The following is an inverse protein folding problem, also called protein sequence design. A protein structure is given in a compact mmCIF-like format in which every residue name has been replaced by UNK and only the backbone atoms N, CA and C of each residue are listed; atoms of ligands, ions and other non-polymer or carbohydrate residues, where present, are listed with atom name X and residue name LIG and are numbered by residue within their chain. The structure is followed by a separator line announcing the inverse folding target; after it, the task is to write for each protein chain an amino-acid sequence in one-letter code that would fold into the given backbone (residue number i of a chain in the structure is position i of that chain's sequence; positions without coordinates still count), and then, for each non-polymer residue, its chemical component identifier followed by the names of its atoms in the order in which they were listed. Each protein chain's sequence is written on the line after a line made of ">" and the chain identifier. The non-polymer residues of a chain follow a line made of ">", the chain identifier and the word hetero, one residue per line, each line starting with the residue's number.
data_IF_744207429874
#
_entry.id   IF_744207429874
#
_cell.length_a   1.000
_cell.length_b   1.000
_cell.length_c   1.000
_cell.angle_alpha   90.00
_cell.angle_beta   90.00
_cell.angle_gamma   90.00
#
_symmetry.space_group_name_H-M   'P 1'
#
loop_
_entity.id
_entity.type
_entity.pdbx_description
1 polymer ?
#
# COMPACT_ATOMS: atom_id res chain seq x y z
N UNK A 1 -27.32 -23.73 -44.28
CA UNK A 1 -26.60 -22.99 -42.99
C UNK A 1 -25.12 -23.13 -43.46
N UNK A 2 -24.47 -22.19 -44.16
CA UNK A 2 -23.08 -21.72 -43.80
C UNK A 2 -22.29 -22.24 -43.21
N UNK A 3 -21.05 -23.52 -43.43
CA UNK A 3 -20.63 -23.88 -42.23
C UNK A 3 -19.46 -22.64 -41.16
N UNK A 4 -19.58 -21.50 -41.92
CA UNK A 4 -18.83 -20.18 -41.21
C UNK A 4 -19.81 -19.93 -40.46
N UNK A 5 -21.28 -19.63 -40.64
CA UNK A 5 -22.03 -19.23 -39.94
C UNK A 5 -22.56 -20.63 -38.16
N UNK A 6 -22.36 -21.58 -38.71
CA UNK A 6 -22.30 -22.89 -38.09
C UNK A 6 -20.88 -22.04 -37.40
N UNK A 7 -20.13 -22.37 -37.81
CA UNK A 7 -18.48 -22.19 -36.28
C UNK A 7 -18.49 -21.03 -35.58
N UNK A 8 -19.71 -19.58 -36.38
CA UNK A 8 -19.55 -18.04 -35.94
C UNK A 8 -20.38 -18.39 -34.45
N UNK A 9 -21.44 -19.46 -34.86
CA UNK A 9 -22.70 -19.22 -33.86
C UNK A 9 -22.15 -20.76 -32.72
N UNK A 10 -21.24 -21.55 -33.04
CA UNK A 10 -20.38 -22.32 -31.86
C UNK A 10 -19.70 -21.60 -31.22
N UNK A 11 -19.21 -20.59 -31.88
CA UNK A 11 -18.31 -19.62 -30.95
C UNK A 11 -18.78 -18.92 -29.99
N UNK A 12 -19.85 -17.98 -30.65
CA UNK A 12 -20.89 -17.11 -29.67
C UNK A 12 -21.30 -18.05 -28.39
N UNK A 13 -22.11 -19.32 -28.60
CA UNK A 13 -22.80 -19.99 -27.65
C UNK A 13 -21.25 -19.98 -26.48
N UNK A 14 -20.30 -20.37 -26.85
CA UNK A 14 -19.09 -20.78 -26.02
C UNK A 14 -18.56 -19.85 -25.12
N UNK A 15 -18.31 -18.47 -25.82
CA UNK A 15 -17.85 -17.18 -25.28
C UNK A 15 -19.13 -16.58 -24.56
N UNK A 16 -20.66 -17.01 -24.54
CA UNK A 16 -21.71 -16.66 -23.73
C UNK A 16 -21.99 -17.35 -22.76
N UNK A 17 -21.49 -18.50 -22.59
CA UNK A 17 -20.98 -19.07 -21.22
C UNK A 17 -20.78 -18.98 -20.55
N UNK A 18 -19.25 -18.80 -21.20
CA UNK A 18 -17.75 -18.27 -20.22
C UNK A 18 -17.91 -17.16 -19.25
N UNK A 19 -18.46 -16.48 -20.67
CA UNK A 19 -18.78 -14.80 -19.85
C UNK A 19 -20.12 -14.83 -18.76
N UNK A 20 -21.13 -15.89 -18.62
CA UNK A 20 -22.34 -15.69 -17.97
C UNK A 20 -21.53 -16.05 -16.62
N UNK A 21 -21.14 -17.54 -16.86
CA UNK A 21 -19.97 -18.17 -15.73
C UNK A 21 -19.20 -17.17 -14.53
N UNK A 22 -18.13 -16.23 -15.68
CA UNK A 22 -17.28 -15.58 -15.05
C UNK A 22 -18.38 -14.13 -14.23
N UNK A 23 -19.05 -13.76 -15.03
CA UNK A 23 -20.18 -12.71 -14.64
C UNK A 23 -20.83 -13.08 -13.23
N UNK A 24 -21.23 -14.30 -13.51
CA UNK A 24 -22.32 -14.80 -12.30
C UNK A 24 -21.35 -14.96 -10.65
N UNK A 25 -20.28 -15.48 -11.12
CA UNK A 25 -18.89 -15.95 -10.21
C UNK A 25 -18.40 -14.19 -9.17
N UNK A 26 -18.16 -13.33 -10.35
CA UNK A 26 -17.58 -12.04 -10.03
C UNK A 26 -18.81 -11.57 -9.15
N UNK A 27 -20.04 -11.83 -9.17
CA UNK A 27 -21.28 -11.09 -8.46
C UNK A 27 -21.36 -11.42 -7.07
N UNK A 28 -20.81 -12.64 -7.19
CA UNK A 28 -21.04 -13.34 -5.70
C UNK A 28 -19.74 -13.12 -4.82
N UNK A 29 -18.94 -13.03 -5.52
CA UNK A 29 -17.32 -12.56 -4.78
C UNK A 29 -16.91 -11.34 -4.71
N UNK A 30 -16.99 -10.54 -5.44
CA UNK A 30 -16.70 -9.21 -5.37
C UNK A 30 -17.12 -8.61 -4.13
N UNK A 31 -18.62 -8.67 -3.42
CA UNK A 31 -18.56 -8.01 -2.13
C UNK A 31 -18.23 -8.42 -0.80
N UNK A 32 -17.48 -9.86 -1.48
CA UNK A 32 -17.03 -10.63 -0.20
C UNK A 32 -15.48 -10.43 -0.08
N UNK A 33 -14.81 -10.21 -1.63
CA UNK A 33 -13.39 -9.61 -1.33
C UNK A 33 -13.27 -7.85 -1.08
N UNK A 34 -14.47 -7.29 -1.27
CA UNK A 34 -14.53 -5.68 -0.83
C UNK A 34 -14.62 -5.59 1.12
N UNK A 35 -15.44 -6.75 1.37
CA UNK A 35 -15.26 -6.95 2.99
C UNK A 35 -14.05 -7.07 3.41
N UNK A 36 -13.23 -7.79 2.96
CA UNK A 36 -12.21 -8.88 3.01
C UNK A 36 -11.11 -7.69 2.95
N UNK A 37 -10.96 -6.30 2.07
CA UNK A 37 -9.92 -5.79 1.98
C UNK A 37 -10.26 -4.70 2.94
N UNK A 38 -11.82 -4.15 2.96
CA UNK A 38 -12.17 -3.12 4.23
C UNK A 38 -11.02 -3.84 5.75
N UNK A 39 -11.34 -5.08 6.10
CA UNK A 39 -10.95 -5.82 7.13
C UNK A 39 -9.18 -5.62 7.34
N UNK A 40 -8.53 -6.03 6.36
CA UNK A 40 -7.00 -6.31 5.87
C UNK A 40 -6.57 -4.69 6.16
N UNK A 41 -7.32 -3.71 5.57
CA UNK A 41 -6.90 -2.20 5.98
C UNK A 41 -7.33 -2.03 7.13
N UNK A 42 -8.19 -2.09 7.73
CA UNK A 42 -8.39 -1.70 9.08
C UNK A 42 -7.26 -2.41 10.15
N UNK A 43 -6.86 -3.52 10.15
CA UNK A 43 -6.08 -4.34 10.81
C UNK A 43 -4.51 -3.60 10.19
N UNK A 44 -4.08 -3.20 9.54
CA UNK A 44 -2.96 -2.64 8.67
C UNK A 44 -2.39 -0.88 9.48
N UNK A 45 -3.88 -0.11 8.94
CA UNK A 45 -4.21 1.48 10.06
C UNK A 45 -3.51 0.41 11.49
N UNK A 46 -4.38 -0.37 11.99
CA UNK A 46 -3.85 -0.68 13.57
C UNK A 46 -2.92 -1.30 13.91
N UNK A 47 -1.97 -1.66 12.84
CA UNK A 47 -0.39 -2.42 12.85
C UNK A 47 0.25 -1.45 12.45
N UNK A 48 0.39 -0.31 11.91
CA UNK A 48 1.01 0.94 11.46
C UNK A 48 1.13 2.23 12.60
N UNK A 49 0.02 1.70 13.43
CA UNK A 49 -0.69 3.25 14.43
C UNK A 49 -1.37 2.58 15.39
N UNK A 50 -0.66 1.53 16.10
CA UNK A 50 -1.61 0.94 17.24
C UNK A 50 -1.63 2.05 18.92
N UNK A 51 -1.60 3.21 18.65
CA UNK A 51 -1.65 3.97 19.83
C UNK A 51 -2.86 4.58 19.25
N UNK A 52 -3.53 4.58 18.13
CA UNK A 52 -4.81 4.97 17.89
C UNK A 52 -6.07 3.87 18.20
N UNK A 53 -7.15 4.72 18.51
CA UNK A 53 -8.13 3.88 18.88
C UNK A 53 -9.60 3.77 17.36
N UNK A 54 -9.59 4.64 17.36
CA UNK A 54 -10.66 5.38 15.92
C UNK A 54 -10.10 5.86 14.70
N UNK A 55 -10.12 5.32 13.68
CA UNK A 55 -9.51 5.99 12.51
C UNK A 55 -10.57 7.19 11.60
N UNK A 56 -10.30 8.30 11.32
CA UNK A 56 -11.16 9.74 10.52
C UNK A 56 -10.67 9.69 9.41
N UNK A 57 -11.40 9.27 8.34
CA UNK A 57 -11.01 9.37 6.81
C UNK A 57 -10.84 10.68 6.57
N UNK A 58 -9.78 11.38 6.37
CA UNK A 58 -9.97 12.90 5.85
C UNK A 58 -9.79 13.20 4.83
N UNK A 59 -10.71 14.62 4.30
CA UNK A 59 -11.04 14.70 2.88
C UNK A 59 -9.60 14.88 2.05
N UNK A 60 -9.68 14.55 0.83
CA UNK A 60 -8.17 14.78 0.04
C UNK A 60 -7.80 16.49 -0.57
N UNK A 61 -8.61 17.28 0.03
CA UNK A 61 -8.70 19.19 -0.18
C UNK A 61 -7.92 19.28 0.98
N UNK A 62 -7.63 18.33 2.57
CA UNK A 62 -6.74 19.05 3.72
C UNK A 62 -5.35 18.33 3.95
N UNK A 63 -4.75 17.62 2.61
CA UNK A 63 -3.60 17.40 2.34
C UNK A 63 -3.46 17.34 1.27
N UNK A 64 -2.07 17.69 0.46
CA UNK A 64 -1.27 17.99 -0.95
C UNK A 64 -0.91 16.61 -1.43
N UNK A 65 -1.06 16.04 -2.77
CA UNK A 65 -0.61 14.51 -2.61
C UNK A 65 0.72 14.61 -3.02
N UNK A 66 1.43 13.59 -2.70
CA UNK A 66 3.09 13.51 -3.57
C UNK A 66 3.05 13.74 -4.65
N UNK A 67 3.45 13.94 -5.63
CA UNK A 67 3.92 13.74 -6.93
C UNK A 67 4.14 13.02 -7.72
N UNK A 68 4.47 11.88 -7.24
CA UNK A 68 5.08 10.67 -8.10
C UNK A 68 4.41 9.21 -7.74
N UNK A 69 3.89 9.78 -6.96
CA UNK A 69 3.00 8.25 -5.69
C UNK A 69 1.92 8.30 -5.71
N UNK A 70 0.89 7.60 -6.08
CA UNK A 70 -0.44 7.68 -5.91
C UNK A 70 -1.18 7.72 -4.46
N UNK A 71 -1.93 8.41 -4.05
CA UNK A 71 -2.00 8.59 -2.31
C UNK A 71 -3.53 8.39 -2.70
N UNK A 72 -4.22 7.05 -2.01
CA UNK A 72 -5.14 6.44 -1.96
C UNK A 72 -6.24 6.77 -1.06
N UNK A 73 -5.66 7.07 -0.01
CA UNK A 73 -6.21 7.62 1.33
C UNK A 73 -5.58 7.53 2.27
N UNK A 74 -5.87 8.83 3.31
CA UNK A 74 -5.11 9.44 4.42
C UNK A 74 -6.53 9.50 5.64
N UNK A 75 -5.85 8.88 6.81
CA UNK A 75 -7.09 8.43 8.04
C UNK A 75 -5.75 8.97 9.14
N UNK A 76 -6.63 10.41 9.82
CA UNK A 76 -6.48 10.75 10.98
C UNK A 76 -6.55 9.69 12.15
N UNK A 77 -5.47 9.35 13.08
CA UNK A 77 -6.02 7.92 14.05
C UNK A 77 -6.08 9.10 15.08
N UNK A 78 -6.81 8.67 15.97
CA UNK A 78 -7.35 9.36 17.10
C UNK A 78 -7.20 8.60 18.63
N UNK A 79 -7.14 9.15 19.96
CA UNK A 79 -7.17 8.38 21.28
C UNK A 79 -8.24 9.08 22.09
N UNK A 80 -9.54 9.26 21.54
CA UNK A 80 -10.25 10.19 22.44
C UNK A 80 -10.11 11.67 21.98
N UNK A 81 -9.94 12.88 22.24
CA UNK A 81 -9.95 13.82 21.90
C UNK A 81 -8.17 14.28 20.86
N UNK A 82 -7.68 13.68 21.36
CA UNK A 82 -6.11 13.81 21.13
C UNK A 82 -5.83 12.89 19.65
N UNK A 83 -5.27 13.49 18.59
CA UNK A 83 -4.09 13.26 17.16
C UNK A 83 -3.48 12.27 17.97
N UNK A 84 -3.58 11.33 17.82
CA UNK A 84 -2.34 9.90 17.97
C UNK A 84 -0.98 9.96 16.42
N UNK A 85 -1.91 10.23 15.28
CA UNK A 85 -0.96 10.12 14.52
C UNK A 85 -1.92 10.15 12.64
N UNK A 86 -1.29 9.69 12.00
CA UNK A 86 -1.75 9.84 10.80
C UNK A 86 -1.43 8.19 10.19
N UNK A 87 -2.08 7.96 9.45
CA UNK A 87 -2.34 6.29 8.41
C UNK A 87 -2.10 6.69 6.68
N UNK A 88 -1.57 6.89 5.75
CA UNK A 88 -1.10 6.60 4.67
C UNK A 88 -1.01 5.96 4.19
N UNK A 89 -2.26 5.59 3.16
CA UNK A 89 -2.10 4.06 2.09
C UNK A 89 -1.74 5.39 0.45
N UNK A 90 -0.58 4.63 -0.04
CA UNK A 90 -0.08 3.83 -1.06
C UNK A 90 0.15 3.57 -2.00
N UNK A 91 0.56 3.83 -3.37
CA UNK A 91 0.83 2.72 -4.42
C UNK A 91 1.72 2.68 -5.12
N UNK A 92 3.04 3.01 -4.86
CA UNK A 92 4.60 3.00 -5.11
C UNK A 92 4.31 1.81 -6.78
N UNK A 93 5.09 2.21 -7.66
CA UNK A 93 5.42 1.29 -8.35
C UNK A 93 6.33 0.12 -8.50
N UNK A 94 6.21 -0.97 -8.16
CA UNK A 94 7.12 -2.14 -7.92
C UNK A 94 8.43 -2.71 -9.24
N UNK A 95 8.63 -3.66 -9.49
CA UNK A 95 8.97 -4.09 -10.52
C UNK A 95 7.32 -5.11 -11.23
N UNK A 96 7.03 -5.86 -10.78
CA UNK A 96 5.59 -6.60 -10.86
C UNK A 96 4.09 -5.94 -11.24
N UNK A 97 4.22 -4.81 -10.80
CA UNK A 97 3.18 -3.73 -10.60
C UNK A 97 3.15 -3.11 -9.08
N UNK A 98 1.72 -2.04 -9.05
CA UNK A 98 1.53 -1.52 -7.50
C UNK A 98 1.71 -2.08 -6.31
N UNK A 99 2.02 -2.03 -5.46
CA UNK A 99 2.67 -2.34 -4.01
C UNK A 99 1.78 -1.27 -3.41
N UNK A 100 0.46 -1.71 -2.80
CA UNK A 100 0.23 -1.50 -1.84
C UNK A 100 0.60 -1.14 -0.12
N UNK A 101 0.80 -0.09 0.00
CA UNK A 101 1.68 -0.06 1.46
C UNK A 101 0.60 1.25 2.42
N UNK A 102 0.89 0.50 3.12
CA UNK A 102 0.27 1.14 4.29
C UNK A 102 1.50 2.26 5.32
N UNK A 103 1.81 3.78 5.64
CA UNK A 103 2.56 4.08 6.52
C UNK A 103 2.10 4.88 7.81
N UNK A 104 2.57 4.43 8.74
CA UNK A 104 1.74 5.20 9.86
C UNK A 104 2.91 6.29 10.31
N UNK A 105 2.41 7.41 10.83
CA UNK A 105 3.13 8.58 10.99
C UNK A 105 3.31 9.27 12.00
N UNK A 106 3.60 9.18 13.08
CA UNK A 106 3.15 10.29 14.23
C UNK A 106 4.04 10.67 14.99
N UNK A 107 3.36 12.09 16.05
CA UNK A 107 4.34 12.76 16.67
C UNK A 107 5.53 12.11 17.69
N UNK A 108 6.45 12.31 17.62
CA UNK A 108 7.13 11.82 19.00
C UNK A 108 8.25 13.02 19.61
N UNK A 109 7.53 13.61 20.47
CA UNK A 109 7.95 15.03 20.58
C UNK A 109 8.20 16.12 19.98
N UNK A 110 8.83 16.77 19.76
CA UNK A 110 8.75 17.43 18.55
C UNK A 110 9.09 17.32 17.17
N UNK A 111 9.50 16.23 17.17
CA UNK A 111 9.80 15.69 15.95
C UNK A 111 8.88 14.19 15.03
N UNK A 112 8.81 13.98 13.93
CA UNK A 112 7.59 13.26 13.41
C UNK A 112 8.83 12.15 13.28
N UNK A 113 7.82 10.35 13.57
CA UNK A 113 8.87 9.57 13.12
C UNK A 113 7.49 8.11 12.16
N UNK A 114 8.19 7.38 11.53
CA UNK A 114 7.60 6.30 11.15
C UNK A 114 7.19 5.11 11.94
N UNK A 115 6.05 5.58 12.39
CA UNK A 115 4.95 3.91 13.53
C UNK A 115 5.37 2.76 13.33
N UNK A 116 5.20 2.48 11.46
CA UNK A 116 5.41 1.49 11.25
C UNK A 116 4.94 1.41 9.40
N UNK A 117 5.49 0.34 8.69
CA UNK A 117 4.71 0.27 7.49
C UNK A 117 4.09 -1.17 7.48
N UNK A 118 3.37 -1.42 6.81
CA UNK A 118 2.50 -2.84 6.11
C UNK A 118 2.24 -2.83 4.94
N UNK A 119 2.64 -4.45 4.26
CA UNK A 119 3.03 -4.36 3.09
C UNK A 119 2.11 -5.39 2.25
N UNK A 120 0.74 -4.09 1.91
CA UNK A 120 -0.65 -4.76 1.66
C UNK A 120 -0.28 -6.22 0.09
N UNK A 121 -1.07 -5.97 -0.84
CA UNK A 121 -1.13 -6.74 -2.06
C UNK A 121 -0.07 -6.14 -2.99
N UNK A 122 0.66 -6.78 -3.20
CA UNK A 122 1.76 -6.74 -4.58
C UNK A 122 1.84 -7.90 -5.14
N UNK A 123 2.04 -7.82 -7.07
CA UNK A 123 2.66 -8.73 -7.69
C UNK A 123 4.28 -8.90 -7.74
N UNK A 124 4.57 -8.77 -6.79
CA UNK A 124 6.20 -8.83 -7.31
C UNK A 124 6.98 -10.14 -7.11
N UNK A 125 7.80 -10.50 -7.63
CA UNK A 125 8.56 -11.77 -7.76
C UNK A 125 9.03 -12.64 -6.65
N UNK A 126 8.21 -13.62 -6.63
CA UNK A 126 8.37 -14.65 -5.20
C UNK A 126 10.17 -14.95 -5.13
N UNK A 127 10.24 -14.99 -3.73
CA UNK A 127 12.07 -14.92 -3.60
C UNK A 127 12.70 -13.94 -3.99
N UNK A 128 12.11 -12.85 -4.64
CA UNK A 128 12.87 -11.61 -4.27
C UNK A 128 12.25 -10.27 -4.07
N UNK A 129 11.68 -9.59 -4.47
CA UNK A 129 10.56 -9.04 -4.25
C UNK A 129 9.42 -8.74 -2.95
N UNK A 130 9.55 -10.06 -3.53
CA UNK A 130 7.56 -10.81 -2.41
C UNK A 130 8.77 -10.61 -1.00
N UNK A 131 9.93 -10.71 -0.64
CA UNK A 131 10.64 -10.74 0.27
C UNK A 131 10.58 -9.04 1.31
N UNK A 132 9.63 -8.40 0.89
CA UNK A 132 9.48 -6.51 1.11
C UNK A 132 8.46 -6.88 2.41
N UNK A 133 7.67 -8.04 2.18
CA UNK A 133 6.86 -8.87 2.89
C UNK A 133 7.78 -8.79 4.70
N UNK A 134 8.35 -9.98 4.83
CA UNK A 134 9.38 -9.98 5.73
C UNK A 134 10.32 -8.73 6.66
N UNK A 135 9.45 -9.07 8.04
CA UNK A 135 9.93 -7.99 8.68
C UNK A 135 11.04 -7.72 8.66
N UNK A 136 12.22 -8.60 8.41
CA UNK A 136 13.87 -8.06 8.00
C UNK A 136 13.93 -7.11 7.01
N UNK A 137 13.02 -6.81 6.16
CA UNK A 137 12.85 -5.55 5.46
C UNK A 137 11.66 -4.65 5.92
N UNK A 138 10.65 -4.72 6.05
CA UNK A 138 9.65 -3.47 6.41
C UNK A 138 9.56 -2.98 7.53
N UNK A 139 10.55 -3.75 8.65
CA UNK A 139 10.67 -3.32 10.23
C UNK A 139 11.95 -2.74 10.00
N UNK A 140 12.42 -2.10 9.20
CA UNK A 140 13.56 -1.34 9.38
C UNK A 140 13.31 -0.08 9.09
N UNK A 141 12.17 0.47 8.72
CA UNK A 141 11.13 1.51 8.33
C UNK A 141 10.54 2.00 9.78
N UNK A 142 10.70 1.19 10.60
CA UNK A 142 9.97 1.49 12.15
C UNK A 142 10.55 2.69 13.03
N UNK A 143 9.99 3.80 13.23
CA UNK A 143 10.68 4.49 14.60
C UNK A 143 12.21 5.53 13.38
N UNK A 144 11.99 5.28 12.30
CA UNK A 144 13.05 6.21 11.67
C UNK A 144 12.64 7.99 12.05
N UNK A 145 13.15 8.28 11.84
CA UNK A 145 12.21 9.81 11.68
C UNK A 145 11.74 9.90 10.24
N UNK A 146 10.69 10.81 10.23
CA UNK A 146 9.57 10.96 8.72
C UNK A 146 10.33 12.16 8.30
N UNK A 147 11.36 11.65 7.44
CA UNK A 147 12.02 12.45 6.26
C UNK A 147 12.65 11.53 5.27
N UNK A 148 12.92 12.53 4.65
CA UNK A 148 13.67 11.94 3.12
C UNK A 148 14.07 10.44 3.49
N UNK A 149 14.04 9.02 2.95
CA UNK A 149 14.80 7.83 3.47
C UNK A 149 15.42 7.61 1.70
N UNK A 150 16.55 6.91 2.21
CA UNK A 150 16.84 6.73 1.00
C UNK A 150 17.36 5.17 0.46
N UNK A 151 17.79 4.43 -0.30
CA UNK A 151 18.13 2.71 -0.37
C UNK A 151 19.46 3.08 -0.58
N UNK A 152 20.16 1.86 0.47
CA UNK A 152 21.52 1.16 0.49
C UNK A 152 21.59 0.01 -0.37
N UNK A 153 22.51 -0.45 -0.99
CA UNK A 153 22.96 -2.09 -1.65
C UNK A 153 23.24 -2.89 -0.57
N UNK A 154 24.41 -2.16 0.31
CA UNK A 154 25.51 -2.85 1.25
C UNK A 154 25.58 -1.79 1.97
N UNK A 155 26.30 -2.44 3.52
CA UNK A 155 26.81 -1.93 4.59
C UNK A 155 25.56 -1.58 5.30
N UNK A 156 25.80 -1.06 6.67
CA UNK A 156 24.71 -0.96 7.71
C UNK A 156 23.85 0.25 7.37
N UNK A 157 22.88 0.61 7.17
CA UNK A 157 22.09 1.26 6.51
C UNK A 157 21.92 2.57 8.09
N UNK A 158 22.12 3.84 7.37
CA UNK A 158 22.12 5.03 8.53
C UNK A 158 20.49 5.11 9.06
N UNK A 159 20.53 6.35 9.78
CA UNK A 159 19.41 6.60 9.97
C UNK A 159 17.91 7.20 9.04
N UNK A 160 18.52 7.89 8.60
CA UNK A 160 18.03 7.87 6.76
C UNK A 160 17.80 6.79 5.57
N UNK A 161 18.27 5.55 5.90
CA UNK A 161 19.05 4.38 5.05
C UNK A 161 18.00 3.39 4.93
N UNK A 162 17.85 2.69 4.08
CA UNK A 162 16.85 1.33 4.19
C UNK A 162 17.74 0.27 3.26
N UNK A 163 18.14 -0.70 4.35
CA UNK A 163 18.98 -2.04 2.86
C UNK A 163 18.08 -2.45 2.25
N UNK A 164 18.78 -2.01 1.21
CA UNK A 164 17.87 -2.95 -0.06
C UNK A 164 17.78 -4.51 -0.49
N UNK A 165 16.81 -5.73 -0.69
CA UNK A 165 16.73 -6.70 -0.56
C UNK A 165 17.97 -7.15 -1.91
N UNK A 166 18.72 -7.81 -1.48
CA UNK A 166 19.61 -8.43 -2.71
C UNK A 166 18.49 -8.67 -3.42
N UNK A 167 18.76 -8.99 -4.77
CA UNK A 167 18.45 -8.97 -5.91
C UNK A 167 17.03 -8.37 -6.31
N UNK A 168 16.18 -7.41 -5.37
CA UNK A 168 15.39 -6.56 -5.64
C UNK A 168 15.13 -5.27 -5.29
N UNK A 169 16.27 -4.57 -5.93
CA UNK A 169 16.52 -3.03 -5.51
C UNK A 169 15.34 -2.29 -6.25
N UNK A 170 14.83 -2.43 -7.18
CA UNK A 170 13.71 -1.43 -7.96
C UNK A 170 12.40 -1.94 -6.81
N UNK A 171 12.33 -3.11 -6.46
CA UNK A 171 10.78 -3.17 -5.08
C UNK A 171 11.34 -2.11 -4.43
N UNK A 172 12.68 -2.43 -3.52
CA UNK A 172 13.00 -2.06 -2.03
C UNK A 172 12.98 -0.37 -1.85
N UNK A 173 13.09 0.35 -3.60
CA UNK A 173 13.25 1.99 -4.32
C UNK A 173 11.88 1.89 -3.81
N UNK A 174 11.20 1.61 -4.91
CA UNK A 174 10.03 1.43 -4.83
C UNK A 174 9.11 1.56 -3.31
N UNK A 175 8.93 0.72 -2.30
CA UNK A 175 8.46 1.00 -1.05
C UNK A 175 9.19 1.91 -0.29
N UNK A 176 10.37 2.26 -0.54
CA UNK A 176 11.14 3.27 0.11
C UNK A 176 10.42 4.92 -0.70
N UNK A 177 10.24 4.78 -1.99
CA UNK A 177 9.80 6.08 -2.35
C UNK A 177 8.07 6.58 -1.77
N UNK A 178 7.28 4.98 -1.33
CA UNK A 178 6.02 4.75 -1.21
C UNK A 178 6.07 5.62 0.49
N UNK A 179 7.14 5.09 1.35
CA UNK A 179 7.46 6.03 2.55
C UNK A 179 7.31 7.50 2.33
N UNK A 180 8.18 7.83 1.45
CA UNK A 180 8.47 9.20 1.01
C UNK A 180 7.51 10.16 0.59
N UNK A 181 6.73 9.48 -0.41
CA UNK A 181 5.37 10.10 -0.45
C UNK A 181 4.50 10.60 0.87
N UNK A 182 4.23 9.29 1.43
CA UNK A 182 3.44 9.45 2.91
C UNK A 182 4.32 10.17 3.77
N UNK A 183 5.45 10.80 4.11
CA UNK A 183 6.20 11.62 4.38
C UNK A 183 5.87 13.33 4.18
N UNK A 184 5.85 13.22 2.56
CA UNK A 184 5.15 14.86 1.96
C UNK A 184 3.92 15.11 2.40
N UNK A 185 3.01 13.84 2.71
CA UNK A 185 1.59 14.31 2.18
C UNK A 185 1.60 14.36 4.06
N UNK A 186 1.87 13.92 4.89
CA UNK A 186 2.09 14.23 6.75
C UNK A 186 2.56 15.82 6.83
N UNK A 187 3.85 16.09 6.00
CA UNK A 187 4.12 17.21 6.10
C UNK A 187 3.39 18.74 5.39
N UNK A 188 2.01 18.10 5.05
CA UNK A 188 1.09 19.07 4.18
C UNK A 188 0.03 19.42 5.23
N UNK A 189 0.06 18.68 6.43
CA UNK A 189 -1.13 17.96 7.42
C UNK A 189 -0.55 18.96 8.12
N UNK A 190 0.67 19.09 8.84
CA UNK A 190 1.45 19.46 10.27
C UNK A 190 2.02 20.78 9.98
N UNK A 191 1.77 21.46 9.01
CA UNK A 191 1.89 22.80 8.62
C UNK A 191 0.50 23.60 9.00
#
# INVERSE_FOLDING_TARGET
>A
MNSILKLGLNLFVICAVAAGLLAGTNQITAPLIEKRNEQANNEARQTVLSDAKEFKLLDPSKYKAASDVEVVEVYEGVNGSDVSGYTIKVLPKGYGGEIELMVGIKKDGNNAIISGVNIGNMSETPGLGARSKEEAFYGQYAFKPATELSVVKSGAAGETEIQAISGATITSKAVTSGVNAAVEVYDSLSK
#
